data_IF_589965285700
#
_entry.id   IF_589965285700
#
_cell.length_a   1.000
_cell.length_b   1.000
_cell.length_c   1.000
_cell.angle_alpha   90.00
_cell.angle_beta   90.00
_cell.angle_gamma   90.00
#
_symmetry.space_group_name_H-M   'P 1'
#
loop_
_entity.id
_entity.type
_entity.pdbx_description
1 polymer ?
#
# COMPACT_ATOMS: atom_id res chain seq x y z
N UNK A 1 11.06 3.00 -7.19
CA UNK A 1 12.22 2.56 -6.22
C UNK A 1 13.51 2.40 -6.60
N UNK A 2 13.82 2.99 -7.24
CA UNK A 2 15.33 3.11 -7.59
C UNK A 2 16.57 3.58 -6.60
N UNK A 3 15.81 4.52 -5.71
CA UNK A 3 16.91 5.20 -4.99
C UNK A 3 16.93 3.71 -3.78
N UNK A 4 16.13 2.93 -3.45
CA UNK A 4 16.12 1.88 -2.20
C UNK A 4 17.86 0.92 -3.02
N UNK A 5 18.41 0.44 -1.62
CA UNK A 5 19.89 -0.15 -1.98
C UNK A 5 18.91 -1.51 -2.91
N UNK A 6 19.95 -2.13 -3.31
CA UNK A 6 19.62 -3.32 -4.67
C UNK A 6 18.74 -4.56 -3.43
N UNK A 7 19.27 -4.88 -2.69
CA UNK A 7 18.65 -5.54 -1.34
C UNK A 7 17.55 -5.33 -0.83
N UNK A 8 16.87 -3.88 -0.56
CA UNK A 8 15.57 -3.60 0.15
C UNK A 8 14.70 -3.82 -1.34
N UNK A 9 15.44 -3.05 -2.70
CA UNK A 9 14.21 -3.45 -3.81
C UNK A 9 13.53 -4.49 -3.97
N UNK A 10 14.48 -5.66 -3.91
CA UNK A 10 14.21 -7.04 -3.83
C UNK A 10 13.09 -7.46 -2.92
N UNK A 11 13.36 -7.26 -1.73
CA UNK A 11 12.75 -7.28 -0.76
C UNK A 11 11.12 -6.71 -0.90
N UNK A 12 11.03 -5.48 -1.46
CA UNK A 12 9.94 -4.64 -1.29
C UNK A 12 9.03 -5.57 -2.45
N UNK A 13 9.93 -5.68 -3.88
CA UNK A 13 9.30 -6.40 -4.37
C UNK A 13 8.58 -7.91 -4.45
N UNK A 14 9.23 -8.11 -3.81
CA UNK A 14 8.90 -9.39 -2.92
C UNK A 14 7.84 -9.57 -2.11
N UNK A 15 7.60 -8.62 -1.19
CA UNK A 15 6.18 -8.05 -0.42
C UNK A 15 5.04 -7.98 -1.40
N UNK A 16 5.16 -7.13 -2.41
CA UNK A 16 4.80 -6.53 -3.14
C UNK A 16 3.85 -7.91 -4.21
N UNK A 17 4.84 -8.74 -4.71
CA UNK A 17 4.41 -10.09 -5.52
C UNK A 17 3.49 -10.97 -4.49
N UNK A 18 4.15 -11.24 -3.01
CA UNK A 18 3.48 -12.10 -2.39
C UNK A 18 2.17 -11.65 -2.11
N UNK A 19 1.90 -9.81 -1.51
CA UNK A 19 1.00 -9.83 -1.11
C UNK A 19 -0.35 -9.53 -2.63
N UNK A 20 -0.33 -9.54 -4.44
CA UNK A 20 -0.66 -9.31 -5.41
C UNK A 20 -1.15 -11.20 -5.34
N UNK A 21 -0.71 -12.11 -5.16
CA UNK A 21 -0.61 -13.89 -4.58
C UNK A 21 -1.63 -14.14 -4.00
N UNK A 22 -1.51 -13.45 -2.76
CA UNK A 22 -2.56 -13.43 -1.43
C UNK A 22 -3.60 -12.64 -1.60
N UNK A 23 -3.77 -11.63 -2.84
CA UNK A 23 -5.23 -11.19 -2.57
C UNK A 23 -6.34 -12.27 -2.72
N UNK A 24 -7.49 -11.73 -2.09
CA UNK A 24 -8.67 -12.72 -1.42
C UNK A 24 -9.45 -13.19 -3.05
N UNK A 25 -9.54 -13.68 -3.62
CA UNK A 25 -10.90 -13.94 -4.37
C UNK A 25 -11.98 -14.33 -3.61
N UNK A 26 -12.99 -13.51 -3.77
CA UNK A 26 -14.29 -13.82 -3.57
C UNK A 26 -15.33 -13.14 -3.90
N UNK A 27 -16.40 -12.93 -4.20
CA UNK A 27 -17.54 -12.73 -4.35
C UNK A 27 -18.00 -10.95 -4.17
N UNK A 28 -17.17 -10.68 -3.36
CA UNK A 28 -17.41 -9.64 -1.98
C UNK A 28 -17.18 -8.10 -3.61
N UNK A 29 -18.13 -7.49 -3.75
CA UNK A 29 -17.94 -6.44 -4.65
C UNK A 29 -16.96 -5.05 -4.27
N UNK A 30 -16.31 -4.95 -3.14
CA UNK A 30 -15.49 -4.21 -2.40
C UNK A 30 -14.51 -5.42 -1.43
N UNK A 31 -13.37 -5.55 -2.09
CA UNK A 31 -12.50 -6.14 -1.56
C UNK A 31 -10.65 -5.26 -1.76
N UNK A 32 -10.27 -5.15 -0.18
CA UNK A 32 -9.06 -4.22 -0.47
C UNK A 32 -7.52 -5.39 0.48
N UNK A 33 -6.97 -5.23 -0.40
CA UNK A 33 -5.49 -5.59 0.74
C UNK A 33 -4.27 -4.45 0.47
N UNK A 34 -4.22 -4.49 1.86
CA UNK A 34 -3.31 -3.10 2.21
C UNK A 34 -1.91 -3.88 3.11
N UNK A 35 -0.79 -3.79 2.57
CA UNK A 35 0.77 -3.61 3.34
C UNK A 35 1.20 -2.29 3.22
N UNK A 36 2.05 -2.69 4.23
CA UNK A 36 3.08 -1.58 5.04
C UNK A 36 4.40 -2.00 5.23
N UNK A 37 5.43 -1.48 4.70
CA UNK A 37 6.77 -1.74 4.96
C UNK A 37 7.50 -0.44 4.63
N UNK A 38 8.72 -0.62 5.51
CA UNK A 38 9.84 0.65 6.01
C UNK A 38 10.51 0.68 4.55
N UNK A 39 11.15 1.65 4.81
CA UNK A 39 12.03 1.61 3.07
C UNK A 39 13.38 1.97 4.20
N UNK A 40 14.46 1.19 3.27
CA UNK A 40 15.75 1.56 3.88
C UNK A 40 16.10 3.02 4.46
N UNK A 41 15.23 3.71 3.86
CA UNK A 41 15.67 5.26 4.74
C UNK A 41 15.25 5.17 5.58
N UNK A 42 15.60 5.91 6.68
CA UNK A 42 14.88 6.65 8.13
C UNK A 42 13.35 7.35 7.69
N UNK A 43 12.80 7.40 8.67
CA UNK A 43 11.26 7.83 8.45
C UNK A 43 10.70 7.91 7.07
N UNK A 44 10.96 6.83 6.32
CA UNK A 44 10.27 6.49 4.96
C UNK A 44 9.13 5.25 4.81
N UNK A 45 7.97 5.45 4.71
CA UNK A 45 7.47 4.24 4.65
C UNK A 45 6.39 4.11 3.48
N UNK A 46 6.22 2.66 2.96
CA UNK A 46 5.63 2.50 2.08
C UNK A 46 4.17 1.76 2.20
N UNK A 47 3.44 2.36 1.48
CA UNK A 47 1.78 1.74 1.55
C UNK A 47 1.26 1.17 -0.18
N UNK A 48 1.23 -0.39 0.03
CA UNK A 48 0.73 -0.99 -0.98
C UNK A 48 -0.51 -1.46 -1.02
N UNK A 49 -1.36 -0.88 -2.17
CA UNK A 49 -2.94 -0.78 -1.82
C UNK A 49 -3.31 -1.94 -3.63
N UNK A 50 -4.10 -2.89 -2.91
CA UNK A 50 -5.43 -3.40 -3.92
C UNK A 50 -6.47 -3.23 -3.88
N UNK A 51 -7.47 -2.38 -4.79
CA UNK A 51 -8.73 -2.74 -4.24
C UNK A 51 -9.47 -3.53 -5.82
N UNK A 52 -10.26 -3.98 -4.89
CA UNK A 52 -11.33 -4.71 -6.28
C UNK A 52 -12.40 -3.50 -5.87
N UNK A 53 -13.20 -2.96 -6.72
CA UNK A 53 -14.37 -2.33 -6.75
C UNK A 53 -15.39 -2.56 -7.81
N UNK A 54 -16.62 -3.45 -7.93
CA UNK A 54 -17.39 -3.72 -9.03
C UNK A 54 -18.45 -3.16 -9.46
N UNK A 55 -18.48 -1.88 -9.11
CA UNK A 55 -19.72 -1.04 -9.00
C UNK A 55 -19.08 0.09 -10.26
N UNK A 56 -18.90 -0.88 -11.32
CA UNK A 56 -18.92 0.22 -13.12
C UNK A 56 -17.83 -0.55 -13.26
N UNK A 57 -17.57 -0.01 -14.83
CA UNK A 57 -16.46 -0.44 -15.99
C UNK A 57 -15.10 0.04 -15.12
N UNK A 58 -14.01 -1.09 -14.93
CA UNK A 58 -12.71 -0.67 -14.75
C UNK A 58 -11.57 0.77 -14.46
N UNK A 59 -12.32 1.24 -16.05
CA UNK A 59 -11.86 2.39 -16.84
C UNK A 59 -12.51 3.97 -16.02
N UNK A 60 -13.56 3.54 -15.57
CA UNK A 60 -14.29 4.75 -15.17
C UNK A 60 -13.39 5.95 -13.92
N UNK A 61 -13.46 7.05 -14.64
CA UNK A 61 -13.07 8.22 -14.30
C UNK A 61 -12.99 8.04 -12.39
N UNK A 62 -14.50 8.15 -12.34
CA UNK A 62 -14.69 7.66 -10.60
C UNK A 62 -13.86 6.73 -9.73
N UNK A 63 -13.67 5.67 -10.27
CA UNK A 63 -13.28 4.79 -9.74
C UNK A 63 -11.94 4.92 -9.05
N UNK A 64 -10.93 5.43 -10.30
CA UNK A 64 -9.61 6.08 -10.23
C UNK A 64 -9.65 7.41 -8.81
N UNK A 65 -10.85 8.11 -8.77
CA UNK A 65 -10.62 9.14 -7.64
C UNK A 65 -10.98 8.62 -6.68
N UNK A 66 -11.45 7.51 -6.48
CA UNK A 66 -12.02 6.55 -5.09
C UNK A 66 -10.90 5.78 -4.93
N UNK A 67 -9.96 5.10 -5.38
CA UNK A 67 -8.70 4.75 -5.33
C UNK A 67 -7.58 5.33 -4.96
N UNK A 68 -7.73 6.72 -5.51
CA UNK A 68 -6.50 7.53 -4.95
C UNK A 68 -6.65 8.37 -3.78
N UNK A 69 -8.18 8.24 -3.59
CA UNK A 69 -8.78 9.20 -2.13
C UNK A 69 -8.70 7.86 -0.93
N UNK A 70 -8.61 6.93 -1.26
CA UNK A 70 -8.70 5.77 -0.17
C UNK A 70 -6.89 5.27 0.11
N UNK A 71 -6.01 5.69 -0.97
CA UNK A 71 -4.97 5.16 -1.00
C UNK A 71 -4.46 6.58 0.18
N UNK A 72 -5.17 7.68 -0.04
CA UNK A 72 -4.69 9.02 0.68
C UNK A 72 -5.13 8.46 2.05
N UNK A 73 -5.97 8.45 2.54
CA UNK A 73 -6.33 7.74 3.92
C UNK A 73 -5.03 6.83 4.54
N UNK A 74 -5.35 5.53 3.68
CA UNK A 74 -3.87 4.21 4.19
C UNK A 74 -2.74 5.48 4.43
N UNK A 75 -2.09 6.58 3.04
CA UNK A 75 -1.25 6.56 4.07
C UNK A 75 -0.93 7.46 5.44
N UNK A 76 -2.22 8.40 5.16
CA UNK A 76 -2.16 8.93 6.56
C UNK A 76 -2.50 8.44 7.66
N UNK A 77 -3.48 7.07 7.32
CA UNK A 77 -3.24 6.46 8.71
C UNK A 77 -2.02 5.66 9.13
N UNK A 78 -1.51 5.26 7.65
CA UNK A 78 -0.02 5.25 8.24
C UNK A 78 1.31 6.05 8.80
N UNK A 79 1.14 7.09 8.92
CA UNK A 79 1.65 8.33 9.76
C UNK A 79 0.64 8.16 11.16
N UNK A 80 -0.66 8.22 11.12
CA UNK A 80 -0.94 8.11 12.35
C UNK A 80 -0.42 7.00 13.15
N UNK A 81 -0.31 5.53 12.53
CA UNK A 81 0.10 4.39 13.12
C UNK A 81 1.76 4.70 13.37
N UNK A 82 2.57 5.34 12.83
CA UNK A 82 3.69 5.05 12.55
C UNK A 82 4.08 6.72 12.55
N UNK A 83 4.51 7.31 14.23
CA UNK A 83 4.29 9.19 13.63
C UNK A 83 6.03 9.26 13.67
N UNK A 84 6.99 8.56 13.51
CA UNK A 84 8.28 8.94 13.17
C UNK A 84 8.28 8.96 11.56
N UNK A 85 7.42 8.81 10.74
CA UNK A 85 7.39 8.97 9.21
C UNK A 85 7.28 10.28 9.18
N UNK A 86 8.65 10.96 8.36
CA UNK A 86 8.15 12.02 7.43
C UNK A 86 7.96 11.89 5.96
N UNK A 87 7.83 10.60 5.48
CA UNK A 87 7.35 10.80 4.02
C UNK A 87 6.31 9.56 3.86
N UNK A 88 5.28 9.22 3.27
CA UNK A 88 4.72 7.87 3.18
C UNK A 88 4.63 7.76 1.68
N UNK A 89 5.11 7.01 0.64
CA UNK A 89 4.65 6.39 -0.63
C UNK A 89 4.01 5.36 -0.59
N UNK A 90 3.01 6.12 -1.18
CA UNK A 90 1.69 5.06 -1.62
C UNK A 90 1.59 4.37 -2.70
N UNK A 91 1.18 3.37 -2.98
CA UNK A 91 0.92 2.84 -4.27
C UNK A 91 -0.27 1.96 -4.77
N UNK A 92 -1.21 2.27 -5.26
CA UNK A 92 -2.50 1.58 -5.20
C UNK A 92 -2.61 1.37 -6.39
N UNK A 93 -2.78 -0.30 -6.89
CA UNK A 93 -3.68 -0.87 -8.09
C UNK A 93 -4.44 -1.41 -8.19
N UNK A 94 -5.26 -2.02 -9.01
CA UNK A 94 -6.23 -2.98 -9.60
C UNK A 94 -5.43 -4.44 -9.27
N UNK A 95 -6.43 -5.15 -8.49
CA UNK A 95 -5.93 -6.19 -8.31
C UNK A 95 -5.20 -7.11 -9.62
N UNK A 96 -3.94 -7.45 -9.66
CA UNK A 96 -3.69 -8.31 -10.95
C UNK A 96 -4.57 -9.81 -11.21
N UNK A 97 -4.98 -10.34 -10.15
CA UNK A 97 -5.69 -11.40 -9.51
C UNK A 97 -6.92 -11.47 -10.30
N UNK A 98 -7.65 -10.46 -10.71
CA UNK A 98 -8.60 -10.69 -11.08
C UNK A 98 -8.92 -9.65 -12.02
N UNK A 99 -8.19 -8.88 -12.18
CA UNK A 99 -8.62 -7.58 -12.88
C UNK A 99 -7.25 -7.66 -14.22
N UNK A 100 -8.00 -7.45 -15.33
CA UNK A 100 -7.65 -7.40 -16.66
C UNK A 100 -6.83 -5.96 -17.38
N UNK A 101 -7.04 -5.44 -16.08
CA UNK A 101 -6.70 -3.98 -16.83
C UNK A 101 -5.62 -3.65 -15.26
N UNK A 102 -4.76 -2.90 -15.60
CA UNK A 102 -3.50 -2.98 -14.31
C UNK A 102 -3.57 -1.16 -14.21
N UNK A 103 -4.44 -0.89 -13.39
CA UNK A 103 -4.34 0.65 -13.41
C UNK A 103 -3.33 1.22 -12.32
N UNK A 104 -2.12 2.07 -12.20
CA UNK A 104 -1.49 2.10 -10.89
C UNK A 104 -1.70 3.48 -10.36
N UNK A 105 -1.93 4.21 -9.45
CA UNK A 105 -2.31 5.15 -8.62
C UNK A 105 -0.97 5.11 -7.92
N UNK A 106 0.43 6.53 -7.58
CA UNK A 106 1.32 7.18 -6.97
C UNK A 106 0.82 8.54 -6.37
N UNK A 107 1.46 8.40 -5.01
CA UNK A 107 1.03 9.33 -3.74
C UNK A 107 2.94 9.47 -3.21
N UNK A 108 2.92 10.50 -2.87
CA UNK A 108 3.92 10.91 -2.06
C UNK A 108 3.20 11.54 -0.83
N UNK A 109 3.30 10.95 -0.02
CA UNK A 109 2.44 12.03 1.16
C UNK A 109 4.07 12.76 2.05
N UNK A 110 4.24 13.97 1.85
CA UNK A 110 5.04 14.76 2.92
C UNK A 110 4.57 14.72 4.47
N UNK A 111 5.11 14.34 5.41
CA UNK A 111 4.29 14.60 6.58
C UNK A 111 5.39 15.23 7.35
N UNK A 112 6.30 15.60 6.95
CA UNK A 112 7.47 17.14 7.67
C UNK A 112 7.22 17.96 8.43
N UNK A 113 5.81 18.93 7.67
CA UNK A 113 4.90 19.70 8.39
C UNK A 113 4.00 18.93 8.60
N UNK A 114 3.53 17.91 9.30
CA UNK A 114 2.27 17.79 9.70
C UNK A 114 1.43 18.18 10.72
N UNK A 115 0.80 18.73 10.72
CA UNK A 115 -0.17 19.64 11.57
C UNK A 115 -1.23 18.84 12.65
N UNK A 116 -1.99 19.36 13.36
CA UNK A 116 -2.61 18.80 13.97
C UNK A 116 -4.46 18.66 13.20
N UNK A 117 -4.60 19.41 12.69
CA UNK A 117 -5.46 19.64 11.63
C UNK A 117 -5.13 18.21 10.52
N UNK A 118 -4.36 17.98 10.29
CA UNK A 118 -3.88 16.28 9.41
C UNK A 118 -3.83 15.84 10.25
N UNK A 119 -3.91 15.35 11.36
CA UNK A 119 -3.97 14.53 12.10
C UNK A 119 -5.34 14.11 12.30
N UNK A 120 -6.21 15.51 12.75
CA UNK A 120 -7.88 15.17 13.12
C UNK A 120 -8.32 14.88 11.88
N UNK A 121 -8.21 15.16 10.35
CA UNK A 121 -8.41 15.24 9.40
C UNK A 121 -8.70 13.18 9.04
N UNK A 122 -7.02 13.03 9.14
CA UNK A 122 -6.93 11.45 8.59
C UNK A 122 -7.43 10.71 10.00
N UNK A 123 -7.52 11.07 11.10
CA UNK A 123 -7.90 9.91 11.92
C UNK A 123 -9.77 9.87 11.64
N UNK A 124 -10.25 11.11 11.56
CA UNK A 124 -11.59 11.41 11.21
C UNK A 124 -12.03 10.41 10.14
N UNK A 125 -11.64 10.93 9.08
CA UNK A 125 -11.83 10.19 7.63
C UNK A 125 -11.28 8.49 7.74
N UNK A 126 -10.16 7.79 8.74
CA UNK A 126 -9.89 6.40 8.84
C UNK A 126 -11.31 5.78 9.42
N UNK A 127 -11.91 6.93 10.23
CA UNK A 127 -12.86 6.14 10.91
C UNK A 127 -14.29 5.72 10.46
N UNK A 128 -14.16 5.96 9.16
CA UNK A 128 -15.67 5.85 8.39
C UNK A 128 -15.56 4.10 7.66
N UNK A 129 -16.68 3.92 7.44
CA UNK A 129 -16.65 2.15 7.06
C UNK A 129 -16.10 1.87 6.06
N UNK A 130 -15.00 1.00 5.80
CA UNK A 130 -14.79 1.10 4.25
C UNK A 130 -13.03 1.49 4.55
N UNK A 131 -12.81 2.51 5.34
CA UNK A 131 -11.01 2.30 5.43
C UNK A 131 -10.53 1.52 6.72
N UNK A 132 -10.91 1.85 7.95
CA UNK A 132 -10.65 1.40 9.24
C UNK A 132 -9.21 1.01 9.35
N UNK A 133 -8.02 2.12 8.53
CA UNK A 133 -6.46 1.03 7.96
C UNK A 133 -5.71 1.14 9.26
N UNK A 134 -5.42 -0.14 9.34
CA UNK A 134 -3.75 -0.67 10.70
C UNK A 134 -5.05 -0.32 12.60
N UNK A 135 -6.34 -0.28 11.83
CA UNK A 135 -7.28 -0.73 13.03
C UNK A 135 -8.03 -1.99 13.14
N UNK A 136 -7.65 -2.78 12.70
CA UNK A 136 -8.14 -4.45 12.91
C UNK A 136 -7.60 -5.02 13.63
N UNK A 137 -7.64 -6.05 14.53
CA UNK A 137 -6.61 -6.96 15.26
C UNK A 137 -6.03 -8.11 14.08
N UNK A 138 -6.73 -8.28 13.20
CA UNK A 138 -6.06 -9.05 11.87
C UNK A 138 -4.87 -8.46 10.59
N UNK A 139 -4.04 -7.31 11.41
CA UNK A 139 -3.17 -6.98 10.98
C UNK A 139 -1.65 -8.34 11.19
N UNK A 140 -1.09 -9.06 10.49
CA UNK A 140 -0.28 -9.67 10.44
C UNK A 140 1.06 -9.07 10.03
N UNK A 141 1.69 -8.90 11.09
CA UNK A 141 3.03 -8.88 11.35
C UNK A 141 3.98 -9.81 10.75
N UNK A 142 4.53 -9.41 9.94
CA UNK A 142 6.24 -10.25 9.37
C UNK A 142 7.44 -9.87 9.14
N UNK A 143 7.96 -10.92 9.60
CA UNK A 143 9.62 -10.30 9.15
C UNK A 143 10.19 -11.19 7.74
N UNK A 144 10.82 -10.59 7.31
CA UNK A 144 11.01 -11.58 5.66
C UNK A 144 12.45 -10.95 5.82
N UNK A 145 13.12 -12.11 5.02
CA UNK A 145 14.79 -12.51 4.79
C UNK A 145 14.76 -12.76 3.11
N UNK A 146 16.00 -11.73 2.73
CA UNK A 146 16.05 -11.92 1.20
C UNK A 146 17.63 -11.98 0.83
N UNK A 147 17.91 -12.55 0.02
CA UNK A 147 19.10 -12.39 -0.40
C UNK A 147 19.44 -11.51 -1.74
N UNK A 148 20.90 -10.90 -1.25
CA UNK A 148 21.11 -9.86 -2.56
C UNK A 148 21.68 -10.06 -3.69
N UNK A 149 22.07 -11.37 -4.15
CA UNK A 149 21.80 -11.69 -5.36
C UNK A 149 21.38 -13.44 -5.44
N UNK A 150 20.76 -13.63 -6.89
CA UNK A 150 19.88 -14.66 -7.35
C UNK A 150 21.05 -15.79 -6.61
N UNK A 151 20.81 -17.05 -5.95
CA UNK A 151 20.87 -18.30 -6.00
C UNK A 151 22.11 -18.38 -7.47
N UNK A 152 23.58 -18.59 -7.08
CA UNK A 152 24.50 -18.91 -8.60
C UNK A 152 24.38 -19.93 -9.23
N UNK A 153 23.30 -21.15 -8.55
CA UNK A 153 22.57 -22.17 -9.06
C UNK A 153 21.30 -22.39 -10.15
N UNK A 154 20.90 -20.75 -9.89
CA UNK A 154 20.12 -20.58 -11.11
C UNK A 154 20.86 -19.85 -12.34
N UNK A 155 21.72 -19.56 -12.70
CA UNK A 155 22.54 -19.12 -13.95
C UNK A 155 22.86 -19.90 -14.76
N UNK A 156 21.91 -21.37 -15.41
CA UNK A 156 22.42 -22.44 -15.75
C UNK A 156 21.20 -22.19 -16.99
#
# INVERSE_FOLDING_TARGET
MAKEPRLSRRMISKIMIDSINRFPINDNPLIRNLNYFESYYPNVGYVFLQLKYTLGPNDDPEFRKVRQFMLSIACGAAKLKFPKLKTVIGIAMDPPKISKNHSEDFMLLDCSNWTKEDEAYYKEENLHDGFKFFMLDSLKTGNSHETEFPDSRLQS
#
